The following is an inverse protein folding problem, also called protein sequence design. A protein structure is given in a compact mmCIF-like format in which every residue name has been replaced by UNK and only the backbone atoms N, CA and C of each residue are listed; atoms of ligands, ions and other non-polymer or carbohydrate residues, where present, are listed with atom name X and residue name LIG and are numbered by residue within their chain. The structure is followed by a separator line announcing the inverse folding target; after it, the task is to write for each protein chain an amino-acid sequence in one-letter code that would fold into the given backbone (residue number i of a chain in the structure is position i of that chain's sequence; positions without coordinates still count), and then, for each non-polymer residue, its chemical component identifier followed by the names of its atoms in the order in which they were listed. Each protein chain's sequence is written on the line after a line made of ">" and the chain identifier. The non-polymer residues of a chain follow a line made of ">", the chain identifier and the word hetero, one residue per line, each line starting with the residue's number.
data_IF_596314333498
#
_entry.id   IF_596314333498
#
_cell.length_a   1.000
_cell.length_b   1.000
_cell.length_c   1.000
_cell.angle_alpha   90.00
_cell.angle_beta   90.00
_cell.angle_gamma   90.00
#
_symmetry.space_group_name_H-M   'P 1'
#
loop_
_entity.id
_entity.type
_entity.pdbx_description
1 polymer ?
#
# COMPACT_ATOMS: atom_id res chain seq x y z
N UNK A 1 -8.96 -17.84 -0.66
CA UNK A 1 -7.94 -17.23 -0.96
C UNK A 1 -7.61 -17.24 -2.10
N UNK A 2 -7.02 -16.46 -3.16
CA UNK A 2 -6.96 -16.80 -5.21
C UNK A 2 -5.68 -15.61 -5.33
N UNK A 3 -5.16 -16.23 -6.59
CA UNK A 3 -4.03 -15.23 -6.74
C UNK A 3 -4.48 -14.81 -8.49
N UNK A 4 -3.72 -14.25 -8.92
CA UNK A 4 -4.19 -13.15 -10.46
C UNK A 4 -5.27 -12.57 -10.26
N UNK A 5 -5.64 -12.23 -9.34
CA UNK A 5 -6.83 -11.26 -9.60
C UNK A 5 -6.83 -9.84 -10.28
N UNK A 6 -7.79 -9.35 -10.98
CA UNK A 6 -8.30 -8.60 -11.47
C UNK A 6 -8.57 -7.60 -10.45
N UNK A 7 -7.97 -6.57 -10.01
CA UNK A 7 -8.70 -4.98 -9.10
C UNK A 7 -9.00 -4.05 -10.00
N UNK A 8 -9.93 -2.99 -9.30
CA UNK A 8 -10.02 -1.68 -9.83
C UNK A 8 -8.77 -1.07 -9.95
N UNK A 9 -8.69 -0.04 -11.24
CA UNK A 9 -7.65 0.26 -10.79
C UNK A 9 -8.25 1.71 -10.62
N UNK A 10 -7.33 2.57 -9.76
CA UNK A 10 -7.60 4.05 -9.27
C UNK A 10 -7.33 4.95 -10.46
N UNK A 11 -8.42 6.05 -10.81
CA UNK A 11 -7.85 7.18 -11.85
C UNK A 11 -6.78 8.06 -11.41
N UNK A 12 -6.23 7.87 -10.41
CA UNK A 12 -5.10 8.35 -9.63
C UNK A 12 -4.01 8.13 -10.80
N UNK A 13 -3.06 8.70 -11.79
CA UNK A 13 -1.91 8.22 -12.27
C UNK A 13 -0.44 8.84 -12.15
N UNK A 14 -0.59 9.35 -11.13
CA UNK A 14 0.62 10.20 -10.50
C UNK A 14 0.34 10.53 -9.21
N UNK A 15 1.44 10.01 -8.38
CA UNK A 15 1.39 10.99 -6.99
C UNK A 15 2.81 11.92 -6.63
N UNK A 16 2.22 13.00 -6.97
CA UNK A 16 3.30 13.98 -6.45
C UNK A 16 3.93 14.25 -8.56
N UNK A 17 4.95 13.86 -8.46
CA UNK A 17 5.79 13.92 -9.60
C UNK A 17 5.94 12.56 -10.09
N UNK A 18 5.89 11.58 -9.82
CA UNK A 18 6.28 9.95 -10.34
C UNK A 18 4.84 9.53 -10.97
N UNK A 19 5.15 8.65 -12.00
CA UNK A 19 4.01 8.21 -12.57
C UNK A 19 3.70 6.44 -11.67
N UNK A 20 2.21 6.42 -11.67
CA UNK A 20 1.64 5.25 -10.75
C UNK A 20 1.58 4.01 -12.05
N UNK A 21 2.56 2.85 -11.73
CA UNK A 21 2.47 1.78 -12.56
C UNK A 21 1.11 0.89 -12.14
N UNK A 22 0.75 -0.04 -12.84
CA UNK A 22 -0.12 -0.65 -12.76
C UNK A 22 -0.63 -1.82 -11.37
N UNK A 23 0.17 -1.95 -10.83
CA UNK A 23 0.13 -2.37 -9.50
C UNK A 23 -0.14 -1.57 -8.23
N UNK A 24 0.59 -0.38 -8.66
CA UNK A 24 0.18 0.40 -7.46
C UNK A 24 -1.43 1.32 -7.82
N UNK A 25 -1.81 1.32 -9.05
CA UNK A 25 -3.29 1.82 -9.08
C UNK A 25 -4.41 0.59 -8.99
N UNK A 26 -3.84 -0.86 -8.99
CA UNK A 26 -5.18 -1.46 -8.53
C UNK A 26 -4.74 -1.59 -7.06
N UNK A 27 -3.66 -1.46 -6.34
CA UNK A 27 -3.75 -1.65 -5.03
C UNK A 27 -4.56 -0.22 -4.31
N UNK A 28 -4.31 1.00 -4.92
CA UNK A 28 -5.03 2.01 -4.91
C UNK A 28 -6.54 1.94 -4.92
N UNK A 29 -6.81 1.49 -5.93
CA UNK A 29 -8.50 1.26 -6.45
C UNK A 29 -9.20 0.67 -5.67
N UNK A 30 -8.53 -0.64 -4.81
CA UNK A 30 -9.04 -1.55 -4.35
C UNK A 30 -9.49 -1.16 -2.86
N UNK A 31 -8.11 -0.22 -2.37
CA UNK A 31 -8.74 0.30 -1.10
C UNK A 31 -9.30 1.74 -0.73
N UNK A 32 -9.89 2.14 -2.10
CA UNK A 32 -10.57 2.71 -2.38
C UNK A 32 -11.97 2.31 -2.24
N UNK A 33 -12.34 1.36 -2.14
CA UNK A 33 -13.61 0.75 -2.20
C UNK A 33 -13.79 -0.23 -1.14
N UNK A 34 -12.80 -0.42 -0.61
CA UNK A 34 -12.66 -1.09 0.85
C UNK A 34 -11.92 -0.64 1.57
N UNK A 35 -11.56 -1.32 3.21
CA UNK A 35 -11.10 -1.67 4.69
C UNK A 35 -9.74 -1.93 3.78
N UNK A 36 -9.44 -2.65 2.81
CA UNK A 36 -8.24 -3.24 2.70
C UNK A 36 -7.02 -2.67 2.68
N UNK A 37 -5.75 -3.41 3.27
CA UNK A 37 -4.71 -2.48 3.38
C UNK A 37 -3.82 -3.53 2.70
N UNK A 38 -3.32 -2.88 1.77
CA UNK A 38 -2.40 -3.16 -0.03
C UNK A 38 -1.10 -3.02 0.69
N UNK A 39 -0.25 -3.79 0.94
CA UNK A 39 1.15 -3.89 0.49
C UNK A 39 1.74 -4.10 -1.30
N UNK A 40 2.48 -3.01 -1.78
CA UNK A 40 2.80 -3.16 -3.29
C UNK A 40 4.29 -2.89 -3.08
N UNK A 41 5.21 -3.55 -4.19
CA UNK A 41 6.45 -3.59 -4.31
C UNK A 41 6.44 -3.22 -5.75
N UNK A 42 7.41 -2.26 -5.76
CA UNK A 42 7.33 -1.80 -7.31
C UNK A 42 8.49 -2.83 -8.16
N UNK A 43 7.66 -3.34 -9.28
CA UNK A 43 8.86 -3.66 -10.10
C UNK A 43 10.34 -2.98 -10.29
N UNK A 44 10.10 -1.90 -10.71
CA UNK A 44 11.25 -1.04 -11.43
C UNK A 44 12.04 -0.35 -10.33
N UNK A 45 11.81 -0.31 -8.96
CA UNK A 45 12.36 0.36 -8.26
C UNK A 45 12.85 -0.59 -6.83
N UNK A 46 11.79 -1.52 -6.50
CA UNK A 46 11.88 -2.73 -5.46
C UNK A 46 11.32 -1.79 -4.19
N UNK A 47 10.88 -0.45 -4.32
CA UNK A 47 10.28 0.45 -3.58
C UNK A 47 9.27 0.12 -2.87
N UNK A 48 8.99 0.21 -1.55
CA UNK A 48 7.74 -0.40 -0.76
C UNK A 48 6.76 0.56 -0.60
N UNK A 49 5.34 0.30 -0.52
CA UNK A 49 4.39 1.52 -1.02
C UNK A 49 3.10 0.60 -0.04
N UNK A 50 2.15 1.36 1.17
CA UNK A 50 0.99 0.87 1.55
C UNK A 50 0.16 1.66 0.57
N UNK A 51 -1.07 0.77 0.37
CA UNK A 51 -2.57 1.70 0.11
C UNK A 51 -3.45 1.03 1.06
N UNK A 52 -4.25 1.96 2.15
CA UNK A 52 -5.28 1.94 2.72
C UNK A 52 -6.30 2.98 2.56
N UNK A 53 -7.60 3.15 2.50
CA UNK A 53 -8.51 3.78 2.71
C UNK A 53 -8.15 5.07 2.06
N UNK A 54 -7.83 4.66 0.56
CA UNK A 54 -8.07 5.63 -0.59
C UNK A 54 -6.55 6.47 -0.78
N UNK A 55 -5.55 5.97 0.32
CA UNK A 55 -4.30 6.91 0.78
C UNK A 55 -3.57 5.75 0.31
N UNK A 56 -2.38 6.26 -0.84
CA UNK A 56 -0.95 5.82 -0.75
C UNK A 56 0.02 6.08 0.16
N UNK A 57 1.01 5.58 0.43
CA UNK A 57 2.19 5.96 1.18
C UNK A 57 2.66 4.98 0.39
N UNK A 58 4.04 6.05 0.01
CA UNK A 58 5.48 5.46 -0.56
C UNK A 58 6.51 5.66 0.09
N UNK A 59 7.67 5.05 -0.36
CA UNK A 59 9.25 5.02 -0.37
C UNK A 59 9.17 4.36 1.50
N UNK A 60 8.41 3.85 2.00
CA UNK A 60 8.34 3.06 3.20
C UNK A 60 9.55 2.13 3.27
N UNK A 61 10.49 2.99 4.15
CA UNK A 61 11.60 1.93 4.64
C UNK A 61 11.05 0.40 5.68
N UNK A 62 12.08 -0.69 5.56
CA UNK A 62 12.21 -1.87 6.22
C UNK A 62 11.88 -1.26 7.45
N UNK A 63 12.04 -0.33 8.18
CA UNK A 63 12.06 -0.03 9.87
C UNK A 63 10.79 0.47 10.09
N UNK A 64 9.94 1.26 9.26
CA UNK A 64 8.46 1.56 8.87
C UNK A 64 7.92 0.56 8.98
N UNK A 65 8.16 -0.64 8.05
CA UNK A 65 7.26 -1.24 7.57
C UNK A 65 6.13 -1.96 8.66
N UNK A 66 6.82 -2.80 9.57
CA UNK A 66 6.30 -2.97 10.47
C UNK A 66 5.52 -2.71 11.37
N UNK A 67 6.10 -1.15 11.52
CA UNK A 67 4.94 -0.46 12.31
C UNK A 67 3.63 -0.11 11.84
N UNK A 68 3.47 0.15 10.19
CA UNK A 68 2.29 0.70 9.46
C UNK A 68 1.80 -0.27 9.25
N UNK A 69 2.20 -1.69 9.52
CA UNK A 69 1.23 -2.90 9.26
C UNK A 69 0.60 -3.38 10.34
N UNK A 70 1.45 -3.00 11.30
CA UNK A 70 1.11 -3.48 12.88
C UNK A 70 -0.11 -2.58 12.85
N UNK A 71 -0.21 -1.06 12.93
CA UNK A 71 -1.38 0.14 12.99
C UNK A 71 -2.69 -0.29 11.92
N UNK A 72 -2.23 -0.60 10.65
CA UNK A 72 -3.62 -0.87 10.22
C UNK A 72 -4.10 -2.27 10.53
N UNK A 73 -3.26 -3.25 11.01
CA UNK A 73 -3.87 -4.85 10.86
C UNK A 73 -4.24 -5.29 12.36
N UNK A 74 -4.01 -4.52 13.57
CA UNK A 74 -4.21 -5.03 14.90
C UNK A 74 -4.83 -3.61 15.42
N UNK A 75 -5.34 -3.72 16.60
CA UNK A 75 -5.93 -3.19 17.65
C UNK A 75 -4.71 -2.82 18.34
N UNK A 76 -3.61 -3.46 18.64
CA UNK A 76 -2.79 -3.39 19.51
C UNK A 76 -1.71 -2.31 19.09
N UNK A 77 -1.37 -1.04 19.64
CA UNK A 77 -0.18 -0.33 19.68
C UNK A 77 1.23 -0.96 19.76
N UNK A 78 1.91 -1.07 18.91
CA UNK A 78 3.13 -1.51 18.85
C UNK A 78 3.91 -0.74 19.65
N UNK A 79 4.72 -1.12 20.36
CA UNK A 79 5.12 -0.29 21.22
C UNK A 79 6.98 -0.76 21.12
N UNK A 80 7.30 0.07 20.27
CA UNK A 80 8.79 -0.90 19.37
C UNK A 80 9.57 -1.05 21.12
N UNK A 81 10.13 -2.24 21.39
CA UNK A 81 10.88 -2.23 22.58
C UNK A 81 12.49 -1.35 22.35
N UNK A 82 12.67 -0.85 23.98
CA UNK A 82 13.43 -0.22 24.53
C UNK A 82 15.01 -1.08 23.96
#
# INVERSE_FOLDING_TARGET
>A
MVARCVFPLSTATKLNTRNLGTRHRAGLGISEQSDAVVLIISEETGGISIAHEGTLTTDISMNQLPVLLQKHLTDQVYQPGT
#
